data_IF_374102332468
#
_entry.id   IF_374102332468
#
_cell.length_a   1.000
_cell.length_b   1.000
_cell.length_c   1.000
_cell.angle_alpha   90.00
_cell.angle_beta   90.00
_cell.angle_gamma   90.00
#
_symmetry.space_group_name_H-M   'P 1'
#
loop_
_entity.id
_entity.type
_entity.pdbx_description
1 polymer ?
#
# COMPACT_ATOMS: atom_id res chain seq x y z
N UNK A 1 -6.27 -13.22 11.88
CA UNK A 1 -6.79 -12.40 10.22
C UNK A 1 -5.83 -11.39 10.12
N UNK A 2 -5.27 -11.33 9.22
CA UNK A 2 -4.78 -10.38 8.76
C UNK A 2 -4.68 -9.48 7.58
N UNK A 3 -5.01 -8.27 7.79
CA UNK A 3 -5.68 -6.80 7.06
C UNK A 3 -4.52 -6.27 6.12
N UNK A 4 -5.11 -6.24 4.78
CA UNK A 4 -4.03 -5.51 4.04
C UNK A 4 -4.46 -4.52 2.96
N UNK A 5 -4.06 -3.12 3.39
CA UNK A 5 -4.38 -2.19 2.28
C UNK A 5 -3.79 -0.88 2.70
N UNK A 6 -4.28 0.37 1.85
CA UNK A 6 -3.97 1.52 1.95
C UNK A 6 -3.83 2.02 3.35
N UNK A 7 -3.25 3.49 3.41
CA UNK A 7 -3.92 4.43 4.52
C UNK A 7 -5.05 4.56 4.86
N UNK A 8 -6.49 3.74 4.22
CA UNK A 8 -7.95 3.90 4.51
C UNK A 8 -8.09 2.88 5.67
N UNK A 9 -7.17 1.74 5.36
CA UNK A 9 -7.09 0.42 6.67
C UNK A 9 -6.46 0.59 7.73
N UNK A 10 -5.20 1.77 7.80
CA UNK A 10 -5.00 1.88 9.41
C UNK A 10 -5.27 2.84 10.19
N UNK A 11 -6.55 3.16 9.41
CA UNK A 11 -7.73 3.87 10.61
C UNK A 11 -8.24 2.11 11.28
N UNK A 12 -8.27 1.14 11.17
CA UNK A 12 -8.71 0.35 12.24
C UNK A 12 -7.43 -0.17 12.87
N UNK A 13 -7.51 0.55 14.17
CA UNK A 13 -6.52 0.43 15.26
C UNK A 13 -6.67 -1.41 15.78
N UNK A 14 -5.67 -1.68 15.96
CA UNK A 14 -5.70 -3.06 16.87
C UNK A 14 -6.46 -3.14 18.44
N UNK A 15 -6.34 -1.65 19.12
CA UNK A 15 -6.98 -1.49 20.54
C UNK A 15 -8.25 -1.54 20.06
N UNK A 16 -8.91 -0.74 18.90
CA UNK A 16 -10.92 -0.87 18.54
C UNK A 16 -10.95 -2.45 17.62
N UNK A 17 -10.13 -3.06 16.84
CA UNK A 17 -9.85 -4.37 16.73
C UNK A 17 -10.08 -5.74 17.66
N UNK A 18 -9.30 -5.20 18.59
CA UNK A 18 -9.46 -6.41 20.18
C UNK A 18 -10.91 -6.09 21.06
N UNK A 19 -11.00 -4.94 21.00
CA UNK A 19 -12.04 -4.34 21.44
C UNK A 19 -13.63 -5.30 21.04
N UNK A 20 -13.68 -5.08 19.62
CA UNK A 20 -14.91 -5.63 19.04
C UNK A 20 -14.36 -7.28 18.73
N UNK A 21 -13.50 -7.93 18.90
CA UNK A 21 -12.70 -9.40 18.23
C UNK A 21 -11.59 -10.01 19.45
N UNK A 22 -12.67 -9.66 20.36
CA UNK A 22 -11.11 -9.94 22.19
C UNK A 22 -10.13 -11.05 21.82
N UNK A 23 -11.23 -12.53 20.84
CA UNK A 23 -10.08 -13.45 20.76
C UNK A 23 -9.62 -13.88 19.73
N UNK A 24 -9.46 -12.63 18.46
CA UNK A 24 -9.31 -12.89 17.56
C UNK A 24 -7.42 -12.16 17.40
N UNK A 25 -6.83 -12.99 16.87
CA UNK A 25 -5.47 -12.72 16.79
C UNK A 25 -5.20 -11.82 15.41
N UNK A 26 -5.27 -11.05 15.32
CA UNK A 26 -5.54 -10.09 14.14
C UNK A 26 -4.19 -9.14 13.93
N UNK A 27 -3.72 -9.54 12.66
CA UNK A 27 -2.62 -8.49 11.98
C UNK A 27 -2.65 -7.54 11.28
N UNK A 28 -2.27 -6.17 11.18
CA UNK A 28 -2.70 -5.28 10.08
C UNK A 28 -1.62 -4.94 9.42
N UNK A 29 -1.33 -5.31 8.19
CA UNK A 29 -0.28 -4.99 7.42
C UNK A 29 -0.34 -4.11 6.22
N UNK A 30 -1.46 -3.11 6.64
CA UNK A 30 -1.45 -1.72 5.95
C UNK A 30 -0.68 -0.73 5.63
N UNK A 31 -0.53 -0.06 4.61
CA UNK A 31 0.51 1.30 4.63
C UNK A 31 0.23 2.01 3.52
N UNK A 32 0.75 2.93 3.50
CA UNK A 32 0.25 4.22 3.04
C UNK A 32 0.56 4.23 1.28
N UNK A 33 -0.29 3.67 0.75
CA UNK A 33 -0.56 3.94 -1.04
C UNK A 33 0.36 2.21 -1.00
N UNK A 34 0.08 1.24 -1.00
CA UNK A 34 -0.14 -0.22 -1.31
C UNK A 34 -0.73 -0.73 -2.42
N UNK A 35 -0.09 -1.33 -3.39
CA UNK A 35 -0.71 -1.85 -4.50
C UNK A 35 -0.71 -3.86 -4.74
N UNK A 36 -1.21 -4.58 -5.76
CA UNK A 36 -1.14 -5.82 -5.84
C UNK A 36 0.18 -6.29 -5.78
N UNK A 37 1.01 -5.54 -6.27
CA UNK A 37 2.83 -6.01 -6.26
C UNK A 37 2.86 -5.87 -4.34
N UNK A 38 2.78 -5.05 -3.48
CA UNK A 38 2.83 -5.00 -2.16
C UNK A 38 1.95 -6.50 -1.42
N UNK A 39 0.78 -6.53 -1.77
CA UNK A 39 -0.40 -7.24 -1.52
C UNK A 39 0.97 -9.27 -1.46
N UNK A 40 0.95 -9.57 -2.92
CA UNK A 40 1.53 -10.74 -3.72
C UNK A 40 3.23 -10.56 -2.13
N UNK A 41 4.01 -9.39 -2.67
CA UNK A 41 5.11 -9.83 -1.49
C UNK A 41 5.12 -10.22 -0.20
N UNK A 42 4.05 -9.45 0.60
CA UNK A 42 3.52 -10.04 1.78
C UNK A 42 3.05 -11.36 2.30
N UNK A 43 2.02 -12.17 1.21
CA UNK A 43 1.90 -13.30 1.33
C UNK A 43 2.66 -14.39 1.09
N UNK A 44 3.28 -13.99 -0.20
CA UNK A 44 4.91 -15.07 -0.07
C UNK A 44 5.48 -14.96 0.97
N UNK A 45 5.82 -13.82 1.63
CA UNK A 45 7.16 -13.64 2.46
C UNK A 45 6.37 -14.43 3.93
N UNK A 46 4.96 -14.53 3.87
CA UNK A 46 3.99 -14.63 5.18
C UNK A 46 4.06 -16.61 4.89
N UNK A 47 3.38 -16.83 3.89
CA UNK A 47 2.50 -17.94 3.73
C UNK A 47 3.76 -19.06 3.21
N UNK A 48 4.78 -19.04 2.10
CA UNK A 48 6.30 -19.71 1.46
C UNK A 48 7.41 -19.35 2.81
N UNK A 49 7.84 -18.34 2.87
CA UNK A 49 8.90 -18.46 3.47
C UNK A 49 8.59 -18.27 5.14
N UNK A 50 7.47 -18.04 5.55
CA UNK A 50 7.33 -17.99 7.34
C UNK A 50 6.43 -19.35 7.59
N UNK A 51 5.98 -20.21 6.60
CA UNK A 51 5.24 -20.92 7.14
C UNK A 51 3.44 -20.55 8.17
N UNK A 52 3.24 -19.07 7.80
CA UNK A 52 2.61 -18.58 8.64
C UNK A 52 0.80 -19.00 7.26
N UNK A 53 0.08 -19.76 8.19
CA UNK A 53 -1.21 -19.99 7.39
C UNK A 53 -2.73 -19.17 7.85
N UNK A 54 -3.02 -17.56 7.66
CA UNK A 54 -3.86 -17.23 8.37
C UNK A 54 -5.42 -17.78 8.08
N UNK A 55 -6.21 -17.73 9.24
CA UNK A 55 -7.91 -18.44 9.11
C UNK A 55 -8.50 -16.91 7.98
N UNK A 56 -7.93 -16.30 7.79
CA UNK A 56 -9.01 -14.55 7.03
C UNK A 56 -7.88 -13.85 6.62
N UNK A 57 -7.56 -13.48 5.46
CA UNK A 57 -7.41 -12.29 5.10
C UNK A 57 -8.21 -11.32 4.32
N UNK A 58 -7.76 -10.33 4.84
CA UNK A 58 -8.50 -9.24 4.14
C UNK A 58 -7.76 -7.78 3.49
N UNK A 59 -8.12 -8.07 2.12
CA UNK A 59 -7.36 -7.39 1.21
C UNK A 59 -8.28 -5.93 0.45
N UNK A 60 -7.78 -4.63 0.67
CA UNK A 60 -8.58 -3.49 0.51
C UNK A 60 -7.98 -3.63 -1.37
N UNK A 61 -8.89 -3.46 -1.84
CA UNK A 61 -9.50 -3.01 -3.21
C UNK A 61 -9.47 -1.63 -3.55
N UNK A 62 -8.63 -1.19 -4.09
CA UNK A 62 -8.45 0.36 -4.34
C UNK A 62 -8.43 1.03 -6.04
N UNK A 63 -9.17 1.62 -7.17
CA UNK A 63 -9.02 1.82 -8.41
C UNK A 63 -7.32 2.44 -8.13
N UNK A 64 -7.02 3.63 -7.50
CA UNK A 64 -5.98 4.08 -7.32
C UNK A 64 -4.89 3.23 -7.37
N UNK A 65 -4.99 1.94 -6.57
CA UNK A 65 -3.94 0.77 -6.48
C UNK A 65 -3.38 0.49 -8.26
N UNK A 66 -4.52 0.73 -8.99
CA UNK A 66 -4.41 0.12 -10.38
C UNK A 66 -4.22 1.28 -11.33
N UNK A 67 -4.11 2.17 -10.81
CA UNK A 67 -3.15 3.49 -11.74
C UNK A 67 -1.97 3.71 -11.80
N UNK A 68 -1.71 3.28 -13.59
CA UNK A 68 -0.60 3.10 -13.96
C UNK A 68 0.70 4.79 -13.95
N UNK A 69 -0.68 6.01 -13.98
CA UNK A 69 0.64 7.01 -13.54
C UNK A 69 0.51 7.62 -12.01
N UNK A 70 -0.20 7.01 -11.34
CA UNK A 70 0.45 6.76 -9.78
C UNK A 70 1.91 6.74 -9.41
N UNK A 71 2.35 8.13 -9.82
CA UNK A 71 4.00 8.45 -9.18
C UNK A 71 4.05 7.44 -8.03
N UNK A 72 3.06 7.32 -7.08
CA UNK A 72 3.14 7.00 -5.52
C UNK A 72 3.23 5.37 -5.62
N UNK A 73 3.43 4.64 -6.27
CA UNK A 73 3.98 3.03 -6.83
C UNK A 73 4.93 3.16 -6.39
N UNK A 74 6.11 3.62 -7.31
CA UNK A 74 7.83 3.66 -7.38
C UNK A 74 7.94 4.43 -6.08
N UNK A 75 7.47 5.33 -5.41
CA UNK A 75 8.05 5.94 -4.59
C UNK A 75 7.50 5.16 -3.06
N UNK A 76 6.67 4.66 -2.96
CA UNK A 76 6.17 4.30 -1.57
C UNK A 76 6.24 2.47 -1.42
N UNK A 77 6.00 1.93 -2.50
CA UNK A 77 6.41 0.45 -2.34
C UNK A 77 7.48 0.24 -2.91
N UNK A 78 7.78 0.34 -4.42
CA UNK A 78 9.03 -0.06 -5.05
C UNK A 78 10.30 -0.20 -4.39
N UNK A 79 10.38 1.16 -3.74
CA UNK A 79 11.15 1.84 -3.27
C UNK A 79 11.99 1.51 -1.88
N UNK A 80 10.65 1.14 -1.15
CA UNK A 80 11.47 0.70 0.16
C UNK A 80 10.42 -0.50 0.99
N UNK A 81 10.01 -1.83 0.22
CA UNK A 81 9.19 -2.66 0.42
C UNK A 81 9.84 -4.22 0.06
N UNK A 82 9.96 -4.26 -1.21
CA UNK A 82 10.40 -5.91 -1.62
C UNK A 82 12.01 -5.70 -1.73
N UNK A 83 11.88 -7.11 -1.52
CA UNK A 83 13.42 -7.91 -1.47
C UNK A 83 14.07 -7.77 -2.74
N UNK A 84 15.39 -8.09 -3.36
CA UNK A 84 16.05 -8.23 -4.47
C UNK A 84 15.11 -9.48 -5.30
N UNK A 85 15.12 -10.33 -4.07
CA UNK A 85 14.81 -11.95 -4.94
C UNK A 85 13.13 -11.56 -5.03
N UNK A 86 12.85 -11.41 -4.61
CA UNK A 86 11.09 -10.92 -5.25
C UNK A 86 11.10 -10.28 -6.72
N UNK A 87 12.05 -9.23 -6.61
CA UNK A 87 12.10 -8.00 -7.73
C UNK A 87 12.77 -9.05 -9.30
N UNK A 88 13.26 -9.68 -8.83
CA UNK A 88 14.30 -10.92 -9.62
C UNK A 88 13.00 -12.20 -10.15
N UNK A 89 12.23 -12.46 -9.59
CA UNK A 89 11.24 -13.24 -9.68
C UNK A 89 10.19 -12.74 -10.38
N UNK A 90 9.90 -11.55 -10.22
CA UNK A 90 8.83 -11.03 -10.83
C UNK A 90 9.13 -9.73 -11.92
N UNK A 91 10.48 -9.96 -11.98
CA UNK A 91 11.33 -9.05 -13.21
C UNK A 91 10.91 -8.67 -14.38
N UNK A 92 10.08 -9.65 -15.06
CA UNK A 92 9.38 -9.49 -16.66
C UNK A 92 8.09 -8.92 -15.84
N UNK A 93 7.09 -9.26 -15.12
CA UNK A 93 5.92 -8.58 -14.41
C UNK A 93 5.91 -6.92 -14.39
N UNK A 94 7.38 -6.56 -13.44
CA UNK A 94 7.66 -5.65 -13.29
C UNK A 94 8.00 -4.38 -14.64
N UNK A 95 8.97 -4.91 -15.46
CA UNK A 95 9.27 -4.52 -16.51
C UNK A 95 10.70 -3.60 -16.00
N UNK A 96 11.20 -3.72 -17.33
CA UNK A 96 12.63 -3.25 -17.34
C UNK A 96 13.19 -1.34 -16.19
N UNK A 97 12.29 -0.43 -16.95
CA UNK A 97 11.82 0.70 -16.24
C UNK A 97 12.02 0.60 -14.43
N UNK A 98 10.94 -0.51 -13.96
CA UNK A 98 10.90 -0.59 -12.52
C UNK A 98 11.99 -1.52 -11.90
N UNK A 99 12.73 -2.29 -12.72
CA UNK A 99 13.76 -3.29 -12.51
C UNK A 99 14.60 -2.34 -12.29
N UNK A 100 15.07 -1.54 -13.28
CA UNK A 100 16.39 -0.61 -13.08
C UNK A 100 16.03 0.65 -12.26
N UNK A 101 15.03 0.94 -11.97
CA UNK A 101 14.39 1.93 -10.71
C UNK A 101 14.82 1.26 -9.48
N UNK A 102 14.62 0.42 -8.87
CA UNK A 102 14.75 -0.61 -8.04
C UNK A 102 15.90 -0.88 -7.44
N UNK A 103 16.87 -1.33 -8.75
CA UNK A 103 17.90 -1.55 -8.45
C UNK A 103 19.50 -0.26 -8.32
N UNK A 104 18.87 0.50 -8.66
CA UNK A 104 19.52 1.83 -8.71
C UNK A 104 19.11 2.76 -7.15
N UNK A 105 18.22 2.56 -6.69
CA UNK A 105 17.48 2.73 -4.90
C UNK A 105 18.27 1.68 -4.35
N UNK A 106 18.35 0.35 -4.75
CA UNK A 106 18.73 -0.28 -3.74
C UNK A 106 20.39 -0.57 -3.29
N UNK A 107 20.87 -0.19 -4.46
CA UNK A 107 22.24 0.18 -4.91
C UNK A 107 22.81 0.90 -4.38
N UNK A 108 22.49 2.39 -4.85
CA UNK A 108 23.39 3.43 -5.05
C UNK A 108 22.31 4.84 -4.04
N UNK A 109 21.17 4.34 -3.31
CA UNK A 109 20.03 5.13 -2.96
C UNK A 109 19.73 6.43 -3.79
N UNK A 110 19.64 6.20 -5.20
CA UNK A 110 19.26 7.17 -6.05
C UNK A 110 18.48 8.01 -5.40
N UNK A 111 17.30 7.34 -5.02
CA UNK A 111 16.05 8.02 -4.74
C UNK A 111 16.02 8.97 -3.32
N UNK A 112 16.61 8.53 -2.59
CA UNK A 112 16.92 8.98 -1.03
C UNK A 112 18.12 10.32 -0.96
N UNK A 113 18.97 9.75 -2.08
CA UNK A 113 20.53 10.62 -1.87
C UNK A 113 20.80 11.23 -3.18
N UNK A 114 19.78 11.61 -3.47
CA UNK A 114 19.75 12.60 -4.76
C UNK A 114 21.23 13.26 -4.94
N UNK A 115 22.47 13.44 -5.63
CA UNK A 115 23.35 13.15 -4.93
C UNK A 115 24.18 15.45 -5.68
N UNK A 116 22.99 15.55 -4.78
CA UNK A 116 22.83 17.36 -5.10
C UNK A 116 23.80 17.63 -3.93
N UNK A 117 25.29 18.19 -4.03
CA UNK A 117 25.96 18.34 -3.23
C UNK A 117 25.31 19.75 -2.10
N UNK A 118 24.24 20.47 -2.33
CA UNK A 118 23.30 20.95 -1.53
C UNK A 118 22.90 20.79 -0.85
N UNK A 119 22.04 19.29 -0.75
CA UNK A 119 21.36 18.59 -0.29
C UNK A 119 21.97 17.52 1.24
N UNK A 120 23.64 17.53 0.40
CA UNK A 120 24.55 16.90 1.43
C UNK A 120 24.49 18.11 2.86
N UNK A 121 25.13 19.10 2.18
CA UNK A 121 25.86 20.36 2.82
C UNK A 121 24.34 20.45 4.28
N UNK A 122 22.96 20.64 3.62
CA UNK A 122 22.24 20.68 4.32
C UNK A 122 22.00 19.90 5.14
N UNK A 123 22.28 18.74 4.82
CA UNK A 123 22.10 17.29 5.82
C UNK A 123 23.06 17.33 7.11
N UNK A 124 24.60 17.72 6.73
CA UNK A 124 25.57 18.26 7.55
C UNK A 124 25.04 18.77 8.90
N UNK A 125 24.45 19.91 8.42
CA UNK A 125 23.53 21.38 9.24
C UNK A 125 22.54 20.59 9.88
N UNK A 126 21.83 19.68 9.59
CA UNK A 126 20.43 19.04 9.80
C UNK A 126 20.45 18.93 11.57
N UNK A 127 19.86 19.94 11.90
CA UNK A 127 19.05 19.62 13.53
C UNK A 127 18.50 18.63 13.67
N UNK A 128 17.83 17.94 12.64
CA UNK A 128 16.14 16.95 12.15
C UNK A 128 16.77 15.58 12.14
N UNK A 129 18.11 15.46 12.27
CA UNK A 129 18.66 14.30 12.07
C UNK A 129 18.31 13.25 13.22
N UNK A 130 17.87 14.11 14.48
CA UNK A 130 17.62 13.29 15.38
C UNK A 130 16.06 13.03 15.64
N UNK A 131 14.94 13.79 14.93
CA UNK A 131 14.05 13.80 14.61
C UNK A 131 13.46 12.35 13.45
N UNK A 132 14.53 12.57 12.59
CA UNK A 132 14.21 10.96 11.66
C UNK A 132 14.77 9.70 12.35
N UNK A 133 15.51 10.00 12.86
CA UNK A 133 15.95 8.42 14.09
C UNK A 133 14.84 8.05 15.15
N UNK A 134 14.31 9.43 15.63
CA UNK A 134 13.14 9.15 16.52
C UNK A 134 11.61 8.28 15.48
N UNK A 135 11.62 8.82 14.78
CA UNK A 135 10.32 9.00 14.14
C UNK A 135 10.64 6.96 13.65
N UNK A 136 11.99 6.39 12.82
CA UNK A 136 11.88 5.28 12.43
C UNK A 136 11.91 4.58 13.83
N UNK A 137 12.79 4.44 15.31
CA UNK A 137 12.67 4.08 16.80
C UNK A 137 11.17 3.62 16.86
N UNK A 138 10.43 4.58 16.61
CA UNK A 138 8.76 4.72 16.87
C UNK A 138 7.73 3.89 16.07
N UNK A 139 8.08 3.64 14.65
CA UNK A 139 7.91 3.09 14.05
C UNK A 139 7.81 1.54 14.19
N UNK A 140 9.26 1.31 14.46
CA UNK A 140 9.92 -0.10 14.38
C UNK A 140 9.00 -0.43 16.01
N UNK A 141 8.57 -0.12 17.12
CA UNK A 141 8.69 0.39 18.38
C UNK A 141 6.64 -0.27 18.22
N UNK A 142 6.39 0.53 17.53
CA UNK A 142 4.36 0.22 17.31
C UNK A 142 4.63 -0.82 16.25
N UNK A 143 5.34 -0.87 15.38
CA UNK A 143 4.87 -2.43 14.47
C UNK A 143 5.29 -3.59 15.35
N UNK A 144 5.63 -3.60 16.23
CA UNK A 144 6.36 -4.77 17.25
C UNK A 144 5.14 -5.14 18.21
N UNK A 145 4.77 -3.69 18.89
CA UNK A 145 3.83 -3.78 19.95
C UNK A 145 2.48 -3.88 19.19
N UNK A 146 1.72 -3.71 17.96
CA UNK A 146 0.81 -3.46 17.63
C UNK A 146 0.16 -3.99 16.83
N UNK A 147 1.12 -5.44 16.96
CA UNK A 147 0.62 -6.41 15.47
C UNK A 147 0.79 -5.79 14.23
N UNK A 148 2.12 -4.79 13.87
CA UNK A 148 2.19 -4.80 12.26
C UNK A 148 1.65 -3.46 12.18
N UNK A 149 0.69 -3.03 13.33
CA UNK A 149 -0.06 -1.84 12.54
C UNK A 149 1.02 -0.63 12.18
N UNK A 150 0.83 0.09 11.13
CA UNK A 150 1.63 1.16 11.35
C UNK A 150 0.89 2.73 11.63
N UNK A 151 1.36 3.30 12.08
CA UNK A 151 1.26 4.85 12.37
C UNK A 151 0.46 5.47 11.16
N UNK A 152 -0.90 5.92 11.48
CA UNK A 152 -1.24 6.85 10.28
C UNK A 152 -0.56 7.83 10.60
N UNK A 153 -0.26 8.79 9.33
CA UNK A 153 0.16 10.23 9.64
C UNK A 153 -1.00 11.49 9.94
N UNK A 154 -2.47 10.94 9.71
CA UNK A 154 -3.35 11.58 10.08
C UNK A 154 -3.81 10.85 11.29
N UNK A 155 -3.71 11.21 12.28
CA UNK A 155 -4.24 10.91 13.92
C UNK A 155 -5.99 10.73 13.43
N UNK A 156 -6.33 9.91 14.12
CA UNK A 156 -8.06 10.23 14.66
C UNK A 156 -8.97 11.17 13.14
N UNK A 157 -8.62 10.61 12.01
CA UNK A 157 -9.54 11.38 11.43
C UNK A 157 -10.99 10.36 11.05
N UNK A 158 -12.04 11.05 11.77
CA UNK A 158 -13.14 10.54 11.59
C UNK A 158 -14.01 11.96 11.02
N UNK A 159 -13.54 12.33 9.81
CA UNK A 159 -14.51 13.43 9.46
C UNK A 159 -15.59 13.46 9.30
N UNK A 160 -16.52 13.60 10.05
CA UNK A 160 -18.30 13.68 10.13
C UNK A 160 -18.84 14.72 9.12
N UNK A 161 -17.69 15.95 9.02
CA UNK A 161 -18.95 17.00 8.29
C UNK A 161 -18.69 16.42 6.56
N UNK A 162 -20.07 16.47 5.98
CA UNK A 162 -20.27 16.01 4.99
C UNK A 162 -19.91 16.98 3.92
N UNK A 163 -19.44 18.33 3.99
CA UNK A 163 -18.97 19.30 3.23
C UNK A 163 -17.34 19.32 3.40
N UNK A 164 -16.97 19.04 4.38
CA UNK A 164 -15.65 18.38 4.20
C UNK A 164 -15.02 17.47 3.85
N UNK A 165 -16.05 16.32 3.91
CA UNK A 165 -15.53 15.14 2.94
C UNK A 165 -15.78 15.41 1.60
N UNK A 166 -17.09 16.09 1.42
CA UNK A 166 -16.92 16.54 -0.07
C UNK A 166 -16.06 17.00 -0.90
N UNK A 167 -15.44 18.13 -0.17
CA UNK A 167 -14.88 19.33 -0.92
C UNK A 167 -13.47 18.13 -0.98
N UNK A 168 -13.00 17.61 0.25
CA UNK A 168 -11.75 16.42 0.01
C UNK A 168 -12.09 15.37 -1.29
N UNK A 169 -12.97 15.15 -1.12
CA UNK A 169 -13.15 13.84 -2.01
C UNK A 169 -13.17 14.72 -3.91
N UNK A 170 -13.61 15.94 -3.97
CA UNK A 170 -13.33 16.93 -5.13
C UNK A 170 -11.88 16.63 -5.67
N UNK A 171 -11.23 16.91 -4.38
CA UNK A 171 -9.68 17.45 -4.62
C UNK A 171 -9.22 16.32 -4.88
N UNK A 172 -9.39 14.97 -4.05
CA UNK A 172 -8.95 13.40 -4.49
C UNK A 172 -9.34 12.90 -6.20
N UNK A 173 -10.84 13.02 -6.52
CA UNK A 173 -11.27 12.83 -7.68
C UNK A 173 -9.85 13.66 -8.86
N UNK A 174 -9.65 14.84 -8.97
CA UNK A 174 -8.84 15.63 -9.46
C UNK A 174 -7.44 15.61 -9.15
N UNK A 175 -6.79 14.93 -7.94
CA UNK A 175 -5.37 14.24 -7.99
C UNK A 175 -5.40 13.08 -8.41
N UNK A 176 -6.14 12.40 -8.22
CA UNK A 176 -6.24 10.73 -8.52
C UNK A 176 -6.59 10.58 -10.18
N UNK A 177 -7.46 10.86 -10.24
CA UNK A 177 -8.77 10.53 -11.57
C UNK A 177 -8.51 11.51 -12.68
N UNK A 178 -7.62 12.28 -13.49
CA UNK A 178 -7.63 13.23 -14.42
C UNK A 178 -6.96 12.25 -15.34
N UNK A 179 -5.38 11.63 -14.54
CA UNK A 179 -4.66 10.59 -15.56
C UNK A 179 -4.97 9.13 -14.82
N UNK A 180 -6.11 8.94 -14.89
CA UNK A 180 -6.02 7.53 -14.53
C UNK A 180 -5.80 6.40 -15.66
N UNK A 181 -5.39 5.97 -15.93
CA UNK A 181 -4.82 4.79 -16.83
C UNK A 181 -4.55 3.42 -16.09
N UNK A 182 -4.88 2.66 -16.41
CA UNK A 182 -5.03 0.79 -15.78
C UNK A 182 -3.28 0.74 -16.29
N UNK A 183 -3.49 -0.01 -15.17
CA UNK A 183 -1.66 -0.49 -14.35
C UNK A 183 -1.77 -2.12 -15.06
N UNK A 184 -1.27 -2.45 -16.29
CA UNK A 184 -1.26 -4.01 -16.30
C UNK A 184 -0.71 -4.92 -15.51
N UNK A 185 0.92 -4.55 -15.43
CA UNK A 185 1.40 -4.64 -14.20
C UNK A 185 0.57 -4.96 -12.69
N UNK A 186 0.24 -4.11 -12.59
CA UNK A 186 -0.48 -4.50 -10.57
C UNK A 186 -2.16 -5.63 -11.11
N UNK A 187 -2.41 -5.48 -11.96
CA UNK A 187 -3.29 -6.41 -12.81
C UNK A 187 -2.95 -7.77 -12.95
N UNK A 188 -1.59 -8.18 -13.56
CA UNK A 188 -0.92 -9.00 -13.15
C UNK A 188 -0.38 -9.43 -11.53
N UNK A 189 -0.38 -8.57 -10.87
CA UNK A 189 0.30 -9.08 -9.51
C UNK A 189 -1.14 -9.75 -8.80
N UNK A 190 -2.32 -9.02 -8.84
CA UNK A 190 -3.45 -8.95 -8.02
C UNK A 190 -4.14 -10.61 -8.83
N UNK A 191 -3.76 -11.13 -10.36
CA UNK A 191 -4.06 -12.46 -10.94
C UNK A 191 -3.40 -13.18 -9.75
N UNK A 192 -1.99 -13.15 -9.64
CA UNK A 192 -1.38 -14.08 -9.09
C UNK A 192 -1.42 -13.94 -7.81
N UNK A 193 -2.32 -13.20 -7.06
CA UNK A 193 -2.68 -13.16 -5.58
C UNK A 193 -4.13 -14.30 -5.55
N UNK A 194 -4.77 -14.85 -6.76
CA UNK A 194 -5.80 -15.21 -6.80
C UNK A 194 -5.14 -17.10 -7.27
N UNK A 195 -3.64 -16.98 -8.03
CA UNK A 195 -3.17 -18.11 -8.06
C UNK A 195 -2.51 -18.60 -6.78
N UNK A 196 -2.10 -17.63 -5.88
CA UNK A 196 -1.68 -18.55 -4.33
C UNK A 196 -2.50 -18.18 -3.58
N UNK A 197 -3.91 -17.97 -3.56
CA UNK A 197 -4.95 -18.43 -2.88
C UNK A 197 -5.56 -19.22 -3.58
N UNK A 198 -5.32 -20.09 -4.55
CA UNK A 198 -5.50 -21.31 -4.80
C UNK A 198 -4.61 -22.42 -4.76
N UNK A 199 -3.91 -22.40 -4.89
CA UNK A 199 -2.20 -23.08 -4.51
C UNK A 199 -2.19 -23.62 -3.05
N UNK A 200 -2.77 -22.25 -2.36
CA UNK A 200 -2.23 -22.38 -0.49
C UNK A 200 -3.54 -22.45 -0.22
N UNK A 201 -5.24 -22.88 -0.70
CA UNK A 201 -6.51 -23.07 -0.16
C UNK A 201 -6.64 -21.59 0.73
N UNK A 202 -5.89 -20.73 0.46
CA UNK A 202 -6.13 -19.28 1.17
C UNK A 202 -8.08 -18.73 1.35
N UNK A 203 -7.98 -18.13 2.60
CA UNK A 203 -9.77 -17.66 2.53
C UNK A 203 -9.30 -16.26 2.38
N UNK A 204 -9.32 -15.60 1.46
CA UNK A 204 -9.01 -13.78 1.56
C UNK A 204 -10.60 -13.58 0.93
N UNK A 205 -11.18 -12.40 1.26
CA UNK A 205 -12.01 -11.54 1.35
C UNK A 205 -11.14 -10.57 0.69
N UNK A 206 -11.73 -10.06 -0.63
CA UNK A 206 -11.42 -8.67 -1.17
C UNK A 206 -12.48 -7.62 -0.73
N UNK A 207 -12.04 -6.25 -0.56
CA UNK A 207 -12.92 -5.40 -0.08
C UNK A 207 -12.72 -4.11 -0.71
N UNK A 208 -13.65 -3.57 -1.48
CA UNK A 208 -13.68 -2.31 -2.16
C UNK A 208 -14.15 -1.17 -1.39
N UNK A 209 -13.13 -0.26 -1.02
CA UNK A 209 -14.15 0.78 0.37
C UNK A 209 -14.92 1.02 -0.30
N UNK A 210 -16.04 1.77 0.46
CA UNK A 210 -17.07 2.57 -0.22
C UNK A 210 -16.78 3.78 -0.90
N UNK A 211 -16.54 4.74 -1.62
CA UNK A 211 -16.48 5.91 -1.82
C UNK A 211 -17.50 7.02 -1.77
N UNK A 212 -17.30 7.90 -1.69
CA UNK A 212 -18.26 9.12 -1.56
C UNK A 212 -19.15 8.85 -2.85
N UNK A 213 -20.62 9.57 -2.85
CA UNK A 213 -21.41 9.74 -3.93
C UNK A 213 -20.64 10.46 -5.15
N UNK A 214 -20.47 11.68 -5.22
CA UNK A 214 -19.94 12.84 -6.19
C UNK A 214 -18.60 11.58 -6.72
N UNK A 215 -17.49 10.94 -5.76
CA UNK A 215 -16.54 9.89 -6.52
C UNK A 215 -17.04 8.56 -7.00
N UNK A 216 -18.45 7.99 -6.56
CA UNK A 216 -18.95 6.88 -7.14
C UNK A 216 -19.65 7.42 -9.07
N UNK A 217 -20.65 8.73 -9.04
CA UNK A 217 -20.65 8.80 -10.24
C UNK A 217 -19.40 9.14 -11.47
N UNK A 218 -18.14 10.09 -10.76
CA UNK A 218 -17.10 10.03 -11.06
C UNK A 218 -16.74 8.76 -12.18
N UNK A 219 -16.69 7.57 -11.18
CA UNK A 219 -15.48 5.94 -11.29
C UNK A 219 -17.07 5.33 -12.44
N UNK A 220 -18.17 5.98 -12.31
CA UNK A 220 -19.02 5.52 -13.59
C UNK A 220 -19.12 6.04 -14.72
N UNK A 221 -18.63 7.15 -14.71
CA UNK A 221 -18.32 8.25 -15.89
C UNK A 221 -17.14 6.95 -16.61
N UNK A 222 -16.69 7.42 -15.69
CA UNK A 222 -15.13 6.81 -15.72
C UNK A 222 -14.85 5.23 -16.31
N UNK A 223 -16.24 4.30 -16.13
CA UNK A 223 -15.90 2.74 -16.07
C UNK A 223 -14.69 2.30 -15.41
N UNK A 224 -14.77 2.91 -13.83
CA UNK A 224 -13.79 1.87 -13.10
C UNK A 224 -14.50 1.26 -12.21
N UNK A 225 -13.91 -0.04 -11.58
CA UNK A 225 -13.16 -0.54 -12.56
C UNK A 225 -13.82 -0.99 -13.68
N UNK A 226 -13.00 -1.03 -15.45
CA UNK A 226 -14.16 -1.86 -16.03
C UNK A 226 -14.29 -3.04 -15.51
N UNK A 227 -15.54 -3.97 -16.49
CA UNK A 227 -15.92 -5.03 -15.66
C UNK A 227 -15.29 -6.14 -15.94
N UNK A 228 -14.33 -6.56 -15.36
CA UNK A 228 -13.41 -7.38 -15.73
C UNK A 228 -14.09 -8.99 -15.62
N UNK A 229 -14.85 -9.08 -14.99
CA UNK A 229 -15.69 -10.56 -15.42
C UNK A 229 -16.43 -10.58 -17.00
N UNK A 230 -16.16 -9.61 -17.59
CA UNK A 230 -16.61 -9.73 -19.21
C UNK A 230 -15.47 -9.76 -20.10
N UNK A 231 -14.20 -10.35 -19.67
CA UNK A 231 -13.42 -10.33 -21.15
C UNK A 231 -12.80 -11.78 -20.77
#
# INVERSE_FOLDING_TARGET
>A
MILMGSSRMLYFQNSDLLAFYPDWDIYNLSSAVTTPAYYLYFLEKLIKNGGVHPDLIVIETDPFQFNKNSTTFKKANLANSFDPIFILKYAWTFGKENVNYYFANFLFGVSYNKPYIGNVIKRFKNENSAMGELLKTMTIATLKSDKGNAISPAGAYVEKDFGKIQESARKTIGWIYPSYAPSEMQYEFYKKIFILQREENLKILFVRPGVSPPMEKVLDELKIPETWSQK
#
